data_IF_226742168301
#
_entry.id   IF_226742168301
#
_cell.length_a   1.000
_cell.length_b   1.000
_cell.length_c   1.000
_cell.angle_alpha   90.00
_cell.angle_beta   90.00
_cell.angle_gamma   90.00
#
_symmetry.space_group_name_H-M   'P 1'
#
loop_
_entity.id
_entity.type
_entity.pdbx_description
1 polymer ?
#
# COMPACT_ATOMS: atom_id res chain seq x y z
N UNK A 1 20.25 -21.21 34.89
CA UNK A 1 19.45 -20.16 34.88
C UNK A 1 19.43 -20.02 33.45
N UNK A 2 18.40 -19.90 32.28
CA UNK A 2 18.40 -20.21 31.07
C UNK A 2 17.77 -18.38 31.00
N UNK A 3 18.70 -17.74 29.85
CA UNK A 3 18.44 -15.91 29.73
C UNK A 3 16.94 -16.55 29.29
N UNK A 4 15.96 -15.35 29.14
CA UNK A 4 14.50 -15.37 28.93
C UNK A 4 14.85 -14.01 27.43
N UNK A 5 15.20 -15.03 26.82
CA UNK A 5 15.43 -14.18 25.51
C UNK A 5 13.90 -13.66 25.05
N UNK A 6 13.65 -12.13 25.47
CA UNK A 6 12.55 -11.34 24.75
C UNK A 6 12.60 -11.49 22.95
N UNK A 7 11.87 -12.46 22.98
CA UNK A 7 12.06 -12.66 21.28
C UNK A 7 10.49 -11.77 21.02
N UNK A 8 10.93 -10.57 20.23
CA UNK A 8 9.78 -9.60 19.59
C UNK A 8 8.88 -10.91 18.40
N UNK A 9 7.37 -10.60 18.74
CA UNK A 9 6.65 -11.28 17.71
C UNK A 9 6.16 -10.40 16.98
N UNK A 10 5.48 -10.69 15.72
CA UNK A 10 4.53 -10.38 14.38
C UNK A 10 3.67 -9.33 14.96
N UNK A 11 3.39 -9.49 16.08
CA UNK A 11 1.89 -8.81 16.74
C UNK A 11 1.98 -8.03 17.50
N UNK A 12 3.60 -7.65 18.03
CA UNK A 12 4.36 -6.45 18.36
C UNK A 12 4.58 -4.83 17.50
N UNK A 13 4.39 -3.70 18.47
CA UNK A 13 4.36 -2.77 17.79
C UNK A 13 5.99 -2.81 17.40
N UNK A 14 6.00 -2.06 16.35
CA UNK A 14 7.39 -1.13 15.51
C UNK A 14 7.35 0.18 15.26
N UNK A 15 8.07 1.12 15.33
CA UNK A 15 8.51 2.01 14.91
C UNK A 15 9.39 1.93 13.40
N UNK A 16 8.89 2.57 12.34
CA UNK A 16 9.63 2.56 11.32
C UNK A 16 9.55 4.31 11.01
N UNK A 17 10.99 4.51 10.78
CA UNK A 17 11.00 6.13 10.58
C UNK A 17 10.42 6.76 11.65
N UNK A 18 9.18 8.11 11.32
CA UNK A 18 8.36 8.72 12.40
C UNK A 18 7.12 7.70 12.19
N UNK A 19 7.13 6.80 12.05
CA UNK A 19 5.51 5.94 11.96
C UNK A 19 5.83 5.12 12.72
N UNK A 20 4.36 4.88 14.21
CA UNK A 20 4.45 4.24 14.96
C UNK A 20 3.53 3.26 14.93
N UNK A 21 3.71 1.72 14.17
CA UNK A 21 2.56 0.75 13.48
C UNK A 21 2.34 -0.57 14.62
N UNK A 22 1.26 -0.77 14.56
CA UNK A 22 0.22 -1.21 15.32
C UNK A 22 1.09 -3.15 15.64
N UNK A 23 1.83 -3.76 14.50
CA UNK A 23 2.12 -4.67 14.08
C UNK A 23 3.64 -4.71 13.20
N UNK A 24 4.09 -6.32 13.39
CA UNK A 24 5.21 -6.26 12.11
C UNK A 24 4.66 -7.09 10.82
N UNK A 25 3.56 -7.39 10.38
CA UNK A 25 2.84 -7.90 9.59
C UNK A 25 2.47 -7.15 8.12
N UNK A 26 3.98 -6.58 7.20
CA UNK A 26 3.19 -6.22 6.14
C UNK A 26 2.84 -6.76 5.13
N UNK A 27 2.23 -5.68 4.43
CA UNK A 27 1.14 -6.54 2.87
C UNK A 27 2.55 -5.76 1.96
N UNK A 28 3.10 -7.08 1.01
CA UNK A 28 4.45 -6.81 0.28
C UNK A 28 3.44 -6.33 -1.03
N UNK A 29 4.13 -5.55 -1.79
CA UNK A 29 4.24 -4.91 -3.12
C UNK A 29 3.48 -6.31 -4.10
N UNK A 30 2.45 -5.88 -4.77
CA UNK A 30 1.90 -7.20 -5.55
C UNK A 30 1.01 -6.27 -6.29
N UNK A 31 1.70 -6.42 -8.11
CA UNK A 31 0.67 -5.93 -9.05
C UNK A 31 -0.18 -6.83 -9.39
N UNK A 32 -1.49 -6.16 -9.21
CA UNK A 32 -2.47 -6.86 -9.90
C UNK A 32 -3.37 -6.22 -11.10
N UNK A 33 -2.73 -5.39 -11.88
CA UNK A 33 -3.46 -5.14 -12.95
C UNK A 33 -4.74 -4.56 -12.85
N UNK A 34 -5.35 -3.69 -12.31
CA UNK A 34 -6.60 -3.75 -11.92
C UNK A 34 -7.16 -2.02 -12.02
N UNK A 35 -6.04 -1.19 -12.96
CA UNK A 35 -6.11 -0.19 -12.99
C UNK A 35 -6.78 0.20 -14.42
N UNK A 36 -8.03 -0.33 -14.79
CA UNK A 36 -8.79 -0.37 -16.07
C UNK A 36 -9.34 0.79 -16.38
N UNK A 37 -9.26 1.34 -18.13
CA UNK A 37 -9.61 2.27 -18.75
C UNK A 37 -8.39 2.67 -19.02
N UNK A 38 -7.54 2.57 -19.21
CA UNK A 38 -5.97 3.46 -20.22
C UNK A 38 -5.36 4.18 -19.65
N UNK A 39 -5.87 4.92 -18.65
CA UNK A 39 -5.22 6.10 -18.05
C UNK A 39 -4.64 6.00 -16.64
N UNK A 40 -4.79 4.33 -16.05
CA UNK A 40 -3.63 3.42 -15.37
C UNK A 40 -3.87 4.38 -14.36
N UNK A 41 -5.35 5.43 -13.61
CA UNK A 41 -6.29 6.08 -12.41
C UNK A 41 -6.63 4.34 -11.71
N UNK A 42 -6.22 4.74 -10.06
CA UNK A 42 -6.54 3.73 -9.74
C UNK A 42 -8.16 4.10 -9.03
N UNK A 43 -8.58 3.05 -9.13
CA UNK A 43 -10.37 2.82 -8.74
C UNK A 43 -11.16 2.45 -7.44
N UNK A 44 -12.49 2.57 -7.30
CA UNK A 44 -12.64 1.91 -6.01
C UNK A 44 -12.61 0.49 -5.98
N UNK A 45 -12.44 0.18 -6.98
CA UNK A 45 -12.48 -1.80 -6.52
C UNK A 45 -10.74 -1.73 -5.77
N UNK A 46 -9.60 -0.44 -6.40
CA UNK A 46 -8.78 -1.15 -5.43
C UNK A 46 -8.65 -0.55 -4.30
N UNK A 47 -9.70 0.38 -3.70
CA UNK A 47 -9.65 1.38 -2.89
C UNK A 47 -10.10 0.15 -1.52
N UNK A 48 -11.14 -0.42 -2.43
CA UNK A 48 -11.77 -1.60 -1.28
C UNK A 48 -10.94 -2.78 -0.80
N UNK A 49 -10.09 -3.16 -1.95
CA UNK A 49 -9.02 -4.22 -1.56
C UNK A 49 -8.04 -3.81 -1.33
N UNK A 50 -7.73 -2.77 -0.93
CA UNK A 50 -6.66 -2.13 0.32
C UNK A 50 -7.25 -2.18 1.55
N UNK A 51 -8.27 -1.62 1.61
CA UNK A 51 -9.20 -1.58 2.86
C UNK A 51 -9.38 -3.01 3.71
N UNK A 52 -9.49 -4.26 2.78
CA UNK A 52 -9.86 -4.92 3.28
C UNK A 52 -8.53 -5.57 3.77
N UNK A 53 -6.93 -5.30 3.24
CA UNK A 53 -5.80 -5.57 4.08
C UNK A 53 -5.33 -4.81 5.18
N UNK A 54 -5.95 -3.75 5.39
CA UNK A 54 -5.59 -2.64 6.35
C UNK A 54 -5.33 -3.11 7.75
N UNK A 55 -5.62 -4.15 8.33
CA UNK A 55 -5.07 -4.34 9.45
C UNK A 55 -3.34 -4.71 9.44
N UNK A 56 -2.84 -5.08 8.56
CA UNK A 56 -1.01 -4.94 8.25
C UNK A 56 -1.05 -3.50 8.78
N UNK A 57 0.26 -4.04 9.61
CA UNK A 57 1.09 -2.71 10.20
C UNK A 57 1.50 -1.82 9.38
N UNK A 58 1.86 -2.30 7.68
CA UNK A 58 2.14 -1.43 6.78
C UNK A 58 1.72 -2.35 5.14
N UNK A 59 1.04 -1.17 4.40
CA UNK A 59 0.41 -1.99 3.10
C UNK A 59 1.92 -0.94 1.94
N UNK A 60 2.53 -1.83 1.61
CA UNK A 60 3.26 -1.24 0.18
C UNK A 60 2.32 -1.56 -1.24
N UNK A 61 1.71 -0.33 -1.81
CA UNK A 61 1.43 -0.65 -2.41
C UNK A 61 1.36 -1.86 -3.86
N UNK A 62 0.84 -2.14 -5.15
CA UNK A 62 1.37 -2.09 -6.17
C UNK A 62 2.53 -1.33 -6.90
N UNK A 63 3.21 -1.87 -7.65
CA UNK A 63 4.14 -1.00 -8.59
C UNK A 63 3.42 -0.47 -8.98
N UNK A 64 3.91 1.39 -9.03
CA UNK A 64 3.31 2.51 -9.67
C UNK A 64 4.22 3.21 -10.98
N UNK A 65 3.95 3.20 -11.83
CA UNK A 65 4.81 4.05 -12.87
C UNK A 65 4.84 5.08 -12.70
N UNK A 66 6.32 5.68 -12.59
CA UNK A 66 6.38 7.42 -12.13
C UNK A 66 5.90 7.86 -13.82
N UNK A 67 6.66 7.57 -15.01
CA UNK A 67 6.05 7.76 -16.24
C UNK A 67 5.21 6.97 -16.82
N UNK A 68 5.01 7.76 -18.27
CA UNK A 68 4.89 6.81 -19.17
C UNK A 68 5.35 5.46 -19.64
N UNK A 69 6.81 5.68 -19.73
CA UNK A 69 7.45 5.04 -20.54
C UNK A 69 8.21 3.79 -19.25
N UNK A 70 8.33 4.39 -18.00
CA UNK A 70 8.08 2.99 -17.20
C UNK A 70 7.18 1.61 -17.03
N UNK A 71 5.84 2.14 -18.04
CA UNK A 71 5.07 1.13 -18.40
C UNK A 71 5.56 -0.23 -18.52
N UNK A 72 5.64 -1.67 -17.60
CA UNK A 72 5.96 -2.49 -18.25
C UNK A 72 4.33 -3.75 -18.69
N UNK A 73 3.51 -3.43 -17.62
CA UNK A 73 2.25 -4.25 -18.04
C UNK A 73 1.08 -3.48 -17.96
N UNK A 74 0.07 -4.38 -18.28
CA UNK A 74 -1.51 -3.92 -18.90
C UNK A 74 -2.19 -2.88 -17.47
N UNK A 75 -2.89 -2.34 -17.47
CA UNK A 75 -3.56 -1.69 -16.33
C UNK A 75 -3.17 -1.35 -15.12
N UNK A 76 -1.25 -1.73 -14.74
CA UNK A 76 -0.62 -1.11 -13.74
C UNK A 76 -0.92 0.53 -13.56
N UNK A 77 -1.13 0.61 -12.53
CA UNK A 77 -1.47 2.47 -12.10
C UNK A 77 -0.03 2.80 -12.34
N UNK A 78 -0.69 4.41 -12.44
CA UNK A 78 0.66 5.27 -12.37
C UNK A 78 0.30 6.09 -11.55
N UNK A 79 1.45 7.43 -11.37
CA UNK A 79 1.34 8.73 -10.36
C UNK A 79 2.03 9.82 -11.01
N UNK A 80 1.82 10.11 -12.42
CA UNK A 80 2.57 11.14 -13.15
C UNK A 80 1.70 12.36 -13.30
N UNK A 81 0.13 11.49 -13.43
CA UNK A 81 -0.93 12.59 -13.48
C UNK A 81 -1.71 13.33 -12.36
N UNK A 82 -2.41 14.43 -12.66
CA UNK A 82 -3.11 14.95 -11.26
C UNK A 82 -4.76 13.53 -11.21
N UNK A 83 -4.99 13.41 -12.50
CA UNK A 83 -6.33 12.12 -12.13
C UNK A 83 -5.85 11.30 -11.35
N UNK A 84 -4.43 10.52 -11.71
CA UNK A 84 -3.87 9.30 -10.77
C UNK A 84 -3.63 9.98 -9.81
N UNK A 85 -3.57 10.84 -9.46
CA UNK A 85 -3.10 11.48 -7.58
C UNK A 85 -4.51 11.46 -7.02
N UNK A 86 -5.66 11.97 -8.08
CA UNK A 86 -7.00 11.88 -7.74
C UNK A 86 -7.36 10.65 -6.98
N UNK A 87 -6.97 9.74 -7.77
CA UNK A 87 -7.22 7.99 -7.68
C UNK A 87 -6.64 7.42 -7.00
N UNK A 88 -5.55 7.61 -6.49
CA UNK A 88 -4.57 6.99 -5.61
C UNK A 88 -5.16 7.73 -4.23
N UNK A 89 -5.83 9.09 -3.74
CA UNK A 89 -5.94 9.75 -2.40
C UNK A 89 -7.46 9.12 -2.81
N UNK A 90 -8.27 8.71 -3.14
CA UNK A 90 -9.61 7.84 -2.74
C UNK A 90 -8.66 6.50 -1.95
N UNK A 91 -7.92 5.76 -2.54
CA UNK A 91 -7.18 4.79 -1.99
C UNK A 91 -6.64 4.95 -0.25
N UNK A 92 -5.95 6.15 -0.51
CA UNK A 92 -4.90 6.52 1.17
C UNK A 92 -6.16 6.94 1.90
N UNK A 93 -7.31 7.52 1.21
CA UNK A 93 -8.54 7.89 2.07
C UNK A 93 -9.27 6.89 2.63
N UNK A 94 -9.67 6.28 2.69
CA UNK A 94 -10.45 4.51 2.60
C UNK A 94 -9.49 4.15 3.82
N UNK A 95 -8.12 3.75 3.45
CA UNK A 95 -7.28 2.43 4.30
C UNK A 95 -7.14 3.03 5.12
N UNK A 96 -7.00 4.98 5.21
CA UNK A 96 -6.74 6.12 6.75
C UNK A 96 -7.83 5.82 7.83
N UNK A 97 -9.05 5.86 6.78
CA UNK A 97 -10.55 5.70 7.66
C UNK A 97 -10.92 4.63 8.32
N UNK A 98 -10.21 3.72 8.31
CA UNK A 98 -10.19 2.28 9.02
C UNK A 98 -8.73 2.00 9.60
N UNK A 99 -7.98 3.27 9.79
CA UNK A 99 -6.47 3.25 10.97
C UNK A 99 -5.39 2.75 10.69
N UNK A 100 -5.60 1.98 8.69
CA UNK A 100 -4.50 1.59 7.79
C UNK A 100 -3.87 2.52 7.78
N UNK A 101 -2.35 1.89 7.05
CA UNK A 101 -0.78 3.00 6.93
C UNK A 101 -0.30 1.94 5.79
N UNK A 102 -0.21 2.82 4.22
CA UNK A 102 0.34 2.49 3.51
C UNK A 102 1.55 3.45 2.74
N UNK A 103 2.42 3.06 1.88
CA UNK A 103 3.24 3.73 1.23
C UNK A 103 3.31 3.53 -0.20
N UNK A 104 3.17 4.24 -1.28
CA UNK A 104 3.25 3.72 -3.02
C UNK A 104 4.88 3.50 -2.98
N UNK A 105 4.48 2.04 -4.07
CA UNK A 105 6.08 2.07 -4.35
C UNK A 105 6.17 2.52 -5.82
N UNK A 106 7.27 3.30 -5.91
CA UNK A 106 7.95 4.07 -6.84
C UNK A 106 8.54 2.71 -8.29
#
# INVERSE_FOLDING_TARGET
MKGKYFVNTLFDRIRIGDLDLPNRIVMAPLTRSRAIGGQRVPNALMAEYYVQRASAGLIISEATAVTPQGVDYANTPGIWSDEQVLGWKQVTDAIHAVGGCIFLQL
#
